data_IF_371618069030
#
_entry.id   IF_371618069030
#
_cell.length_a   1.000
_cell.length_b   1.000
_cell.length_c   1.000
_cell.angle_alpha   90.00
_cell.angle_beta   90.00
_cell.angle_gamma   90.00
#
_symmetry.space_group_name_H-M   'P 1'
#
loop_
_entity.id
_entity.type
_entity.pdbx_description
1 polymer ?
#
# COMPACT_ATOMS: atom_id res chain seq x y z
N UNK A 1 -67.78 -15.72 0.84
CA UNK A 1 -66.50 -15.77 0.27
C UNK A 1 -65.67 -14.94 0.67
N UNK A 2 -64.64 -15.17 1.64
CA UNK A 2 -63.27 -14.40 1.97
C UNK A 2 -62.09 -14.37 1.31
N UNK A 3 -61.76 -13.76 0.39
CA UNK A 3 -60.04 -13.71 -0.05
C UNK A 3 -59.43 -13.08 1.15
N UNK A 4 -58.13 -14.36 1.37
CA UNK A 4 -57.14 -13.71 2.13
C UNK A 4 -56.43 -13.36 1.43
N UNK A 5 -55.63 -12.07 1.61
CA UNK A 5 -54.66 -11.79 0.62
C UNK A 5 -53.44 -12.01 1.69
N UNK A 6 -52.46 -12.90 1.40
CA UNK A 6 -51.06 -12.89 1.68
C UNK A 6 -50.34 -12.01 1.12
N UNK A 7 -49.93 -11.15 1.84
CA UNK A 7 -48.61 -9.96 1.54
C UNK A 7 -47.71 -10.71 2.10
N UNK A 8 -46.63 -11.23 1.54
CA UNK A 8 -45.32 -12.23 1.36
C UNK A 8 -44.10 -10.41 1.52
N UNK A 9 -44.24 -10.45 2.85
CA UNK A 9 -42.68 -9.20 3.25
C UNK A 9 -41.73 -9.89 2.96
N UNK A 10 -40.81 -9.72 1.87
CA UNK A 10 -39.24 -9.87 1.47
C UNK A 10 -38.98 -9.40 2.28
N UNK A 11 -38.15 -9.79 3.40
CA UNK A 11 -36.97 -9.45 3.85
C UNK A 11 -35.79 -9.70 3.30
N UNK A 12 -35.27 -8.25 2.63
CA UNK A 12 -33.67 -8.22 1.84
C UNK A 12 -32.63 -8.24 3.35
N UNK A 13 -32.43 -9.23 3.50
CA UNK A 13 -31.05 -9.21 4.25
C UNK A 13 -30.23 -8.43 3.23
N UNK A 14 -29.54 -6.97 3.37
CA UNK A 14 -28.62 -6.58 3.43
C UNK A 14 -27.30 -6.86 4.04
N UNK A 15 -26.93 -7.99 3.57
CA UNK A 15 -25.19 -8.45 3.81
C UNK A 15 -24.08 -7.41 3.46
N UNK A 16 -24.14 -6.84 4.98
CA UNK A 16 -23.09 -5.99 4.59
C UNK A 16 -21.52 -6.89 4.75
N UNK A 17 -21.24 -6.76 3.71
CA UNK A 17 -20.11 -7.39 3.19
C UNK A 17 -18.98 -6.47 4.18
N UNK A 18 -18.54 -7.06 5.57
CA UNK A 18 -17.49 -5.76 5.97
C UNK A 18 -16.29 -6.83 5.15
N UNK A 19 -15.52 -5.62 4.50
CA UNK A 19 -14.51 -6.31 3.72
C UNK A 19 -13.19 -6.81 4.55
N UNK A 20 -12.97 -7.71 4.47
CA UNK A 20 -11.73 -8.72 5.38
C UNK A 20 -11.06 -8.33 5.27
N UNK A 21 -10.06 -7.47 6.42
CA UNK A 21 -8.89 -6.78 5.82
C UNK A 21 -8.25 -8.09 6.59
N UNK A 22 -6.83 -7.92 5.56
CA UNK A 22 -5.76 -9.01 6.01
C UNK A 22 -4.49 -8.36 6.48
N UNK A 23 -3.53 -9.05 7.11
CA UNK A 23 -2.27 -8.40 7.49
C UNK A 23 -1.13 -9.11 6.96
N UNK A 24 0.00 -8.41 5.92
CA UNK A 24 0.96 -8.46 5.28
C UNK A 24 2.40 -8.50 5.94
N UNK A 25 3.06 -9.10 6.17
CA UNK A 25 4.18 -9.06 6.45
C UNK A 25 5.10 -8.43 4.98
N UNK A 26 5.62 -7.07 4.87
CA UNK A 26 6.00 -6.51 3.52
C UNK A 26 7.26 -6.50 4.02
N UNK A 27 8.16 -7.08 3.12
CA UNK A 27 9.74 -7.15 2.95
C UNK A 27 10.29 -5.98 2.23
N UNK A 28 10.80 -5.20 2.24
CA UNK A 28 11.84 -4.41 1.10
C UNK A 28 13.22 -4.46 1.28
N UNK A 29 13.41 -5.14 0.40
CA UNK A 29 15.16 -5.61 0.14
C UNK A 29 15.90 -4.00 -0.75
N UNK A 30 17.01 -3.06 0.19
CA UNK A 30 17.40 -1.98 -0.89
C UNK A 30 18.76 -2.42 -1.83
N UNK A 31 18.92 -1.99 -2.92
CA UNK A 31 20.07 -2.48 -3.41
C UNK A 31 21.50 -1.31 -2.26
N UNK A 32 22.77 -1.73 -2.79
CA UNK A 32 23.63 -1.17 -2.06
C UNK A 32 24.02 0.21 -2.99
N UNK A 33 23.17 1.07 -2.42
CA UNK A 33 23.50 2.90 -2.86
C UNK A 33 24.33 3.60 -2.38
N UNK A 34 24.80 4.41 -2.65
CA UNK A 34 25.65 5.27 -1.65
C UNK A 34 24.64 6.43 -1.60
N UNK A 35 25.10 6.95 -0.01
CA UNK A 35 24.04 8.41 0.18
C UNK A 35 23.53 7.83 1.54
N UNK A 36 22.69 8.87 1.99
CA UNK A 36 21.81 9.35 2.97
C UNK A 36 20.56 7.86 3.03
N UNK A 37 20.17 7.76 4.26
CA UNK A 37 18.23 6.50 3.97
C UNK A 37 18.10 6.84 3.52
N UNK A 38 17.49 6.35 2.72
CA UNK A 38 15.79 6.17 1.71
C UNK A 38 14.87 6.05 2.38
N UNK A 39 13.72 6.97 1.81
CA UNK A 39 12.70 7.31 1.89
C UNK A 39 11.73 6.36 1.04
N UNK A 40 10.83 5.23 1.90
CA UNK A 40 10.05 4.42 1.34
C UNK A 40 8.81 4.24 1.87
N UNK A 41 7.97 5.06 -0.13
CA UNK A 41 6.27 4.92 0.77
C UNK A 41 5.64 3.64 0.04
N UNK A 42 4.69 2.95 1.05
CA UNK A 42 3.85 1.86 0.27
C UNK A 42 2.15 2.58 0.69
N UNK A 43 1.92 2.49 -0.95
CA UNK A 43 0.48 3.23 -1.29
C UNK A 43 -0.07 1.91 -2.03
N UNK A 44 -1.76 2.04 -1.76
CA UNK A 44 -3.04 1.64 -2.32
C UNK A 44 -3.01 2.61 -3.34
N UNK A 45 -3.42 1.95 -4.39
CA UNK A 45 -3.61 2.57 -6.00
C UNK A 45 -4.60 2.19 -6.30
N UNK A 46 -5.91 2.81 -7.11
CA UNK A 46 -7.25 1.97 -7.47
C UNK A 46 -7.04 2.12 -8.93
N UNK A 47 -8.36 1.57 -9.47
CA UNK A 47 -7.79 0.96 -10.76
C UNK A 47 -8.08 1.96 -12.24
N UNK A 48 -7.84 3.34 -11.26
CA UNK A 48 -7.51 4.62 -12.20
C UNK A 48 -5.94 5.02 -11.84
N UNK A 49 -5.51 4.09 -11.04
CA UNK A 49 -3.90 4.35 -11.24
C UNK A 49 -3.93 6.02 -10.07
N UNK A 50 -4.62 6.18 -8.94
CA UNK A 50 -4.57 7.04 -8.21
C UNK A 50 -4.61 6.52 -6.81
N UNK A 51 -3.82 7.91 -5.72
CA UNK A 51 -3.96 7.36 -4.47
C UNK A 51 -5.21 7.34 -4.06
N UNK A 52 -5.41 6.37 -2.98
CA UNK A 52 -6.15 5.69 -2.31
C UNK A 52 -6.05 5.68 -0.95
N UNK A 53 -4.54 5.25 -0.44
CA UNK A 53 -4.76 5.38 1.18
C UNK A 53 -2.97 4.90 1.23
N UNK A 54 -2.78 5.82 1.97
CA UNK A 54 -0.83 4.98 2.54
C UNK A 54 -0.89 3.89 3.59
N UNK A 55 0.23 3.03 2.83
CA UNK A 55 -0.06 1.47 3.87
C UNK A 55 1.02 1.83 4.89
N UNK A 56 2.55 2.30 4.44
CA UNK A 56 2.96 2.59 5.07
C UNK A 56 4.39 3.65 4.73
N UNK A 57 5.05 4.26 5.53
CA UNK A 57 5.84 5.24 5.47
C UNK A 57 7.15 4.66 6.22
N UNK A 58 8.20 4.88 5.36
CA UNK A 58 9.27 4.47 6.07
C UNK A 58 10.45 5.58 5.60
N UNK A 59 9.85 6.53 7.04
CA UNK A 59 11.77 7.66 6.83
C UNK A 59 10.11 8.36 7.73
N UNK A 60 10.95 8.56 9.13
CA UNK A 60 10.32 9.36 9.63
C UNK A 60 9.94 11.05 10.11
N UNK A 61 11.15 11.88 9.25
CA UNK A 61 11.30 12.90 8.85
C UNK A 61 10.49 13.54 8.44
N UNK A 62 9.70 14.40 8.47
CA UNK A 62 8.74 15.42 7.81
C UNK A 62 9.12 16.05 6.61
N UNK A 63 10.18 16.61 7.37
CA UNK A 63 11.12 17.42 6.58
C UNK A 63 11.21 17.26 4.81
N UNK A 64 11.39 16.00 4.81
CA UNK A 64 12.12 15.29 3.38
C UNK A 64 10.88 14.76 2.54
N UNK A 65 9.45 14.80 2.92
CA UNK A 65 8.76 14.19 2.16
C UNK A 65 8.30 14.91 1.01
N UNK A 66 8.84 15.75 0.89
CA UNK A 66 8.49 16.51 -0.27
C UNK A 66 9.52 16.11 -1.22
N UNK A 67 10.54 14.85 -1.06
CA UNK A 67 11.31 14.53 -1.95
C UNK A 67 10.33 13.06 -2.66
N UNK A 68 9.22 12.89 -1.85
CA UNK A 68 8.19 12.02 -2.77
C UNK A 68 7.54 12.58 -3.39
N UNK A 69 7.62 13.52 -4.64
CA UNK A 69 6.67 14.24 -4.47
C UNK A 69 5.06 13.78 -5.26
N UNK A 70 4.80 12.52 -5.95
CA UNK A 70 3.82 12.17 -6.21
C UNK A 70 2.76 12.27 -4.51
N UNK A 71 2.76 11.44 -3.88
CA UNK A 71 2.88 10.51 -2.62
C UNK A 71 2.40 12.00 -1.69
N UNK A 72 3.06 13.19 -1.81
CA UNK A 72 3.54 13.89 -1.11
C UNK A 72 2.61 15.08 -1.32
N UNK A 73 2.05 14.63 -2.37
CA UNK A 73 0.78 16.16 -3.25
C UNK A 73 -0.52 15.26 -2.73
N UNK A 74 -0.42 14.04 -2.83
CA UNK A 74 -1.63 13.25 -2.29
C UNK A 74 -1.98 13.27 -0.65
N UNK A 75 -0.83 13.78 -0.38
CA UNK A 75 -0.30 13.72 1.58
C UNK A 75 -1.31 14.75 2.06
N UNK A 76 -0.92 16.04 0.93
CA UNK A 76 -1.17 17.44 1.39
C UNK A 76 -2.56 17.54 1.35
N UNK A 77 -3.42 17.10 0.29
CA UNK A 77 -4.59 16.70 -0.42
C UNK A 77 -5.44 16.18 0.92
N UNK A 78 -5.14 15.26 1.34
CA UNK A 78 -6.18 14.45 2.18
C UNK A 78 -5.54 14.30 3.52
N UNK A 79 -4.82 15.06 3.91
CA UNK A 79 -4.19 14.83 5.26
C UNK A 79 -4.20 13.69 6.49
N UNK A 80 -3.88 12.55 5.63
CA UNK A 80 -3.73 11.45 5.85
C UNK A 80 -3.36 11.25 7.68
N UNK A 81 -3.81 10.70 8.69
CA UNK A 81 -2.82 10.33 9.90
C UNK A 81 -2.00 9.00 10.19
N UNK A 82 -0.62 9.66 9.28
CA UNK A 82 -0.05 8.20 9.12
C UNK A 82 0.58 8.00 10.12
N UNK A 83 1.00 8.76 11.19
CA UNK A 83 1.89 8.58 12.15
C UNK A 83 2.01 6.38 13.18
N UNK A 84 1.24 6.13 12.66
CA UNK A 84 0.91 4.51 13.19
C UNK A 84 1.34 3.76 12.33
N UNK A 85 1.68 4.41 11.19
CA UNK A 85 2.28 3.46 9.50
C UNK A 85 3.61 3.68 9.38
N UNK A 86 3.80 4.84 9.83
CA UNK A 86 5.40 5.21 10.41
C UNK A 86 6.84 4.56 10.89
N UNK A 87 7.55 4.38 10.41
CA UNK A 87 8.77 3.61 10.45
C UNK A 87 9.84 4.62 10.38
N UNK A 88 11.48 4.16 10.77
CA UNK A 88 12.84 4.09 9.80
C UNK A 88 12.57 4.30 8.86
N UNK A 89 14.13 5.20 7.91
CA UNK A 89 14.04 5.32 7.09
C UNK A 89 14.91 4.20 6.86
N UNK A 90 15.43 3.71 5.18
CA UNK A 90 16.47 2.29 5.02
C UNK A 90 17.70 2.37 4.27
N UNK A 91 18.47 2.27 5.25
CA UNK A 91 20.27 2.22 4.14
C UNK A 91 20.31 1.73 2.92
N UNK A 92 20.96 1.93 2.27
CA UNK A 92 21.86 1.32 1.07
C UNK A 92 22.32 -0.19 1.66
N UNK A 93 21.71 -1.56 0.97
CA UNK A 93 21.74 -2.69 1.17
C UNK A 93 21.22 -3.20 2.36
N UNK A 94 20.24 -2.31 3.63
CA UNK A 94 19.75 -2.76 4.12
C UNK A 94 18.05 -3.43 3.81
N UNK A 95 17.71 -4.05 5.08
CA UNK A 95 16.23 -4.50 4.99
C UNK A 95 15.27 -3.97 5.76
N UNK A 96 14.11 -3.56 5.46
CA UNK A 96 13.20 -3.43 6.28
C UNK A 96 12.08 -4.64 6.46
N UNK A 97 11.32 -4.54 7.33
CA UNK A 97 10.07 -5.53 7.00
C UNK A 97 8.49 -4.32 8.02
N UNK A 98 7.57 -4.70 7.42
CA UNK A 98 6.61 -3.84 7.64
C UNK A 98 5.49 -4.63 8.14
N UNK A 99 4.28 -4.47 8.84
CA UNK A 99 3.41 -4.77 8.30
C UNK A 99 2.13 -4.00 8.04
N UNK A 100 1.67 -4.52 6.91
CA UNK A 100 0.59 -3.31 6.34
C UNK A 100 -0.62 -4.07 6.14
N UNK A 101 -1.39 -3.46 5.61
CA UNK A 101 -3.27 -4.12 5.98
C UNK A 101 -4.48 -3.87 4.75
N UNK A 102 -4.27 -4.74 4.02
CA UNK A 102 -4.83 -5.13 3.13
C UNK A 102 -6.12 -5.43 2.73
N UNK A 103 -7.37 -4.42 2.35
CA UNK A 103 -9.03 -5.06 2.25
C UNK A 103 -9.18 -5.70 1.13
N UNK A 104 -8.70 -7.52 1.57
CA UNK A 104 -9.32 -8.25 0.79
C UNK A 104 -10.23 -8.36 -0.51
N UNK A 105 -11.45 -7.34 -0.18
CA UNK A 105 -12.38 -7.12 -0.99
C UNK A 105 -11.92 -7.11 -2.54
N UNK A 106 -10.59 -6.08 -2.35
CA UNK A 106 -10.42 -5.01 -3.48
C UNK A 106 -9.46 -6.00 -4.87
N UNK A 107 -8.65 -7.44 -4.26
CA UNK A 107 -8.27 -8.13 -4.86
C UNK A 107 -8.91 -8.47 -6.05
N UNK A 108 -8.72 -8.96 -7.25
CA UNK A 108 -8.58 -9.16 -8.33
C UNK A 108 -9.52 -7.72 -9.12
N UNK A 109 -9.48 -6.90 -8.79
CA UNK A 109 -10.36 -5.90 -8.72
C UNK A 109 -9.27 -4.74 -9.53
N UNK A 110 -8.19 -4.44 -10.26
CA UNK A 110 -7.54 -3.77 -10.92
C UNK A 110 -6.66 -3.24 -9.93
N UNK A 111 -7.08 -3.25 -8.76
CA UNK A 111 -5.65 -2.50 -7.78
C UNK A 111 -4.27 -2.97 -7.60
N UNK A 112 -3.57 -2.15 -6.65
CA UNK A 112 -2.23 -2.18 -7.24
C UNK A 112 -1.62 -1.76 -6.00
N UNK A 113 -0.33 -2.47 -4.96
CA UNK A 113 0.35 -1.45 -4.35
C UNK A 113 1.60 -0.97 -5.11
N UNK A 114 1.80 0.65 -4.77
CA UNK A 114 2.82 1.13 -5.36
C UNK A 114 4.11 1.42 -4.07
N UNK A 115 5.30 1.41 -4.32
CA UNK A 115 6.47 1.79 -3.41
C UNK A 115 7.31 2.65 -4.26
N UNK A 116 7.09 3.99 -3.65
CA UNK A 116 7.78 4.79 -3.94
C UNK A 116 9.51 4.80 -3.47
N UNK A 117 10.22 5.54 -3.70
CA UNK A 117 12.03 5.32 -3.05
C UNK A 117 12.66 6.95 -3.56
N UNK A 118 12.84 7.47 -2.18
CA UNK A 118 13.85 8.89 -2.71
C UNK A 118 14.81 8.51 -1.83
N UNK A 119 16.27 9.03 -2.06
CA UNK A 119 17.36 9.77 -1.28
C UNK A 119 17.57 10.88 -1.55
N UNK A 120 17.92 11.51 -0.12
CA UNK A 120 18.34 13.03 -0.15
C UNK A 120 19.26 13.19 -1.36
N UNK A 121 18.76 14.42 -2.35
CA UNK A 121 19.69 14.83 -3.46
C UNK A 121 20.03 13.90 -4.33
N UNK A 122 19.08 12.76 -4.52
CA UNK A 122 18.88 11.92 -5.61
C UNK A 122 17.67 11.84 -6.40
N UNK A 123 17.79 10.88 -7.31
CA UNK A 123 16.69 10.61 -7.94
C UNK A 123 15.34 10.32 -6.67
N UNK A 124 14.58 10.72 -7.58
CA UNK A 124 12.93 10.14 -7.20
C UNK A 124 12.38 8.78 -7.97
N UNK A 125 11.99 8.10 -7.86
CA UNK A 125 11.48 7.20 -8.44
C UNK A 125 9.80 6.82 -7.89
N UNK A 126 8.71 7.16 -8.66
CA UNK A 126 7.95 6.75 -7.86
C UNK A 126 6.69 6.18 -8.43
N UNK A 127 7.37 5.00 -9.18
CA UNK A 127 6.88 3.87 -9.38
C UNK A 127 8.12 2.54 -9.09
N UNK A 128 8.97 3.10 -8.17
CA UNK A 128 9.99 1.75 -7.68
C UNK A 128 9.84 0.33 -8.42
N UNK A 129 8.36 0.12 -7.34
CA UNK A 129 8.36 -1.27 -7.26
C UNK A 129 6.23 -0.82 -7.41
N UNK A 130 5.96 -2.14 -8.37
CA UNK A 130 4.47 -2.05 -8.49
C UNK A 130 4.29 -3.37 -8.51
N UNK A 131 3.01 -3.90 -7.54
CA UNK A 131 2.66 -4.83 -7.79
C UNK A 131 1.11 -5.17 -7.96
N UNK A 132 0.29 -5.71 -8.55
CA UNK A 132 -0.80 -6.00 -9.08
C UNK A 132 -1.65 -6.64 -7.18
N UNK A 133 -2.86 -6.28 -7.11
CA UNK A 133 -3.29 -6.77 -6.37
C UNK A 133 -4.38 -7.83 -6.35
N UNK A 134 -3.33 -8.94 -6.61
CA UNK A 134 -3.74 -10.39 -6.75
C UNK A 134 -3.23 -10.99 -6.14
N UNK A 135 -3.97 -12.60 -5.63
CA UNK A 135 -3.03 -13.41 -4.95
C UNK A 135 -2.17 -14.07 -5.09
N UNK A 136 -1.96 -14.63 -6.42
CA UNK A 136 -0.54 -15.13 -6.60
C UNK A 136 0.62 -13.91 -7.23
N UNK A 137 0.49 -12.23 -7.55
CA UNK A 137 1.30 -11.30 -7.20
C UNK A 137 1.59 -11.37 -6.16
N UNK A 138 1.15 -11.06 -5.40
CA UNK A 138 1.00 -10.71 -3.91
C UNK A 138 2.23 -11.06 -3.32
N UNK A 139 2.54 -13.08 -2.95
CA UNK A 139 3.42 -13.65 -2.89
C UNK A 139 4.60 -13.98 -3.70
N UNK A 140 4.49 -13.39 -4.58
CA UNK A 140 5.60 -13.41 -5.82
C UNK A 140 7.03 -12.05 -5.54
N UNK A 141 8.57 -12.88 -5.21
CA UNK A 141 9.48 -11.85 -5.08
C UNK A 141 9.08 -10.89 -6.24
N UNK A 142 9.04 -9.63 -6.19
CA UNK A 142 8.73 -8.03 -7.10
C UNK A 142 9.97 -7.40 -7.56
N UNK A 143 11.16 -7.64 -8.82
CA UNK A 143 12.12 -6.75 -8.26
C UNK A 143 11.54 -5.02 -8.74
N UNK A 144 13.11 -4.34 -8.01
CA UNK A 144 12.38 -2.34 -8.10
C UNK A 144 13.25 -2.18 -9.26
N UNK A 145 12.78 -1.17 -10.18
CA UNK A 145 13.38 -0.72 -10.59
C UNK A 145 14.42 1.18 -10.40
N UNK A 146 14.67 1.45 -9.28
CA UNK A 146 15.46 2.40 -8.33
C UNK A 146 16.40 1.82 -7.08
N UNK A 147 16.20 2.27 -5.95
CA UNK A 147 16.75 2.47 -4.69
C UNK A 147 16.41 0.67 -3.97
N UNK A 148 14.88 0.19 -4.45
CA UNK A 148 14.52 -0.70 -3.95
C UNK A 148 14.51 -2.35 -4.72
N UNK A 149 15.34 -3.06 -4.62
CA UNK A 149 16.07 -4.33 -5.25
C UNK A 149 14.95 -5.43 -5.20
N UNK A 150 14.22 -5.74 -4.19
CA UNK A 150 13.25 -6.05 -4.09
C UNK A 150 12.17 -6.08 -2.93
N UNK A 151 10.69 -6.62 -3.36
CA UNK A 151 9.73 -6.79 -2.42
C UNK A 151 9.42 -8.14 -2.40
N UNK A 152 9.04 -8.50 -1.07
CA UNK A 152 8.13 -9.06 -1.08
C UNK A 152 7.02 -9.56 0.10
N UNK A 153 5.44 -9.63 -0.05
CA UNK A 153 4.51 -9.98 0.99
C UNK A 153 4.62 -11.24 1.10
N UNK A 154 4.08 -11.73 2.20
CA UNK A 154 3.26 -12.95 3.04
C UNK A 154 2.18 -12.34 4.09
N UNK A 155 1.23 -13.36 3.85
CA UNK A 155 -0.01 -12.71 4.77
C UNK A 155 0.68 -13.57 5.75
N UNK A 156 0.37 -12.86 7.16
CA UNK A 156 0.08 -13.13 8.27
C UNK A 156 -0.90 -14.31 8.67
N UNK A 157 -0.72 -15.12 9.46
CA UNK A 157 -1.64 -16.16 9.79
C UNK A 157 -2.21 -16.22 11.33
#
# INVERSE_FOLDING_TARGET
>A
MKKILFAACGLFLCASSFGQTAKYKCMVQMVAYQGEKAYVIVSLMNPNGEYEKTLSVLGPDKRWFNTLKEWYTFQNKTKEKISAVTGASIGGGDRAVRTIEIDESKLGKGYKIRFESAVEEQKYHAADVEIPLETGALTARTEGKGYIRFVRLSKVQ
#
